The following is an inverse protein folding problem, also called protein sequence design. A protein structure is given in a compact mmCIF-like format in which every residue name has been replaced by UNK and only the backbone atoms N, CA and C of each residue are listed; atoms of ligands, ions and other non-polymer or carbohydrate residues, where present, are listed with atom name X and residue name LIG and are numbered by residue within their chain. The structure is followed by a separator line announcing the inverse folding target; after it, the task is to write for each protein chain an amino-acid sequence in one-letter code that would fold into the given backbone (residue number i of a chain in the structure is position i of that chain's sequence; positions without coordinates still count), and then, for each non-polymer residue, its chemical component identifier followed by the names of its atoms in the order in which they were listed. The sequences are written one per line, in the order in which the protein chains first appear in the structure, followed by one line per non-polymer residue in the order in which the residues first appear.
data_IF_665325099635
#
_entry.id   IF_665325099635
#
_cell.length_a   1.000
_cell.length_b   1.000
_cell.length_c   1.000
_cell.angle_alpha   90.00
_cell.angle_beta   90.00
_cell.angle_gamma   90.00
#
_symmetry.space_group_name_H-M   'P 1'
#
loop_
_entity.id
_entity.type
_entity.pdbx_description
1 polymer ?
#
# COMPACT_ATOMS: atom_id res chain seq x y z
N UNK A 1 -21.79 44.83 -5.18
CA UNK A 1 -21.81 44.01 -4.04
C UNK A 1 -20.88 42.52 -4.84
N UNK A 2 -20.64 42.41 -6.25
CA UNK A 2 -19.74 40.75 -6.04
C UNK A 2 -18.03 41.03 -6.70
N UNK A 3 -17.71 42.06 -6.81
CA UNK A 3 -16.00 42.53 -6.81
C UNK A 3 -15.06 42.27 -5.54
N UNK A 4 -15.45 42.43 -4.56
CA UNK A 4 -15.03 42.48 -3.69
C UNK A 4 -14.44 41.23 -2.93
N UNK A 5 -15.27 40.16 -3.57
CA UNK A 5 -14.93 38.85 -2.83
C UNK A 5 -14.11 37.89 -3.65
N UNK A 6 -14.07 38.67 -4.92
CA UNK A 6 -12.67 38.45 -5.36
C UNK A 6 -11.32 38.40 -5.39
N UNK A 7 -11.26 39.94 -5.02
CA UNK A 7 -10.07 40.26 -4.25
C UNK A 7 -9.68 40.16 -3.02
N UNK A 8 -10.70 39.67 -2.40
CA UNK A 8 -10.51 38.67 -0.95
C UNK A 8 -10.16 37.33 -0.83
N UNK A 9 -10.45 36.68 -2.18
CA UNK A 9 -9.91 35.23 -2.49
C UNK A 9 -8.45 35.04 -3.22
N UNK A 10 -8.28 36.18 -4.00
CA UNK A 10 -6.88 36.50 -4.19
C UNK A 10 -6.01 37.05 -3.35
N UNK A 11 -6.18 37.92 -2.04
CA UNK A 11 -5.66 38.08 -1.07
C UNK A 11 -5.48 36.75 -0.05
N UNK A 12 -6.44 36.37 -0.23
CA UNK A 12 -6.59 34.54 0.78
C UNK A 12 -5.68 33.61 -0.04
N UNK A 13 -5.55 33.67 -1.23
CA UNK A 13 -4.64 33.03 -1.77
C UNK A 13 -3.13 33.24 -2.00
N UNK A 14 -2.82 34.23 -1.73
CA UNK A 14 -1.55 34.79 -1.96
C UNK A 14 -0.85 35.19 -0.41
N UNK A 15 -1.73 35.43 0.40
CA UNK A 15 -1.00 35.50 1.77
C UNK A 15 -1.44 34.17 2.61
N UNK A 16 -2.49 33.16 2.65
CA UNK A 16 -2.71 32.13 3.09
C UNK A 16 -2.75 30.95 1.97
N UNK A 17 -2.05 31.26 1.05
CA UNK A 17 -1.63 29.96 0.14
C UNK A 17 -1.44 29.02 0.45
N UNK A 18 -1.82 27.38 0.20
CA UNK A 18 -1.33 26.39 0.80
C UNK A 18 -0.24 26.39 0.28
N UNK A 19 0.61 26.54 1.12
CA UNK A 19 2.07 25.92 1.10
C UNK A 19 2.38 24.91 0.21
N UNK A 20 2.57 24.54 -1.19
CA UNK A 20 2.81 23.70 -1.96
C UNK A 20 3.41 22.35 -1.88
N UNK A 21 2.51 21.48 -0.91
CA UNK A 21 2.61 20.08 -0.34
C UNK A 21 4.01 19.55 -1.47
N UNK A 22 4.70 18.68 -0.84
CA UNK A 22 5.75 18.31 -1.83
C UNK A 22 4.85 17.23 -2.96
N UNK A 23 4.04 17.73 -3.59
CA UNK A 23 3.12 16.76 -4.57
C UNK A 23 2.85 17.57 -5.94
N UNK A 24 4.49 17.79 -6.17
CA UNK A 24 4.96 18.35 -7.92
C UNK A 24 5.19 16.47 -8.38
N UNK A 25 5.20 16.00 -7.63
CA UNK A 25 5.03 14.14 -8.74
C UNK A 25 3.74 14.18 -9.19
N UNK A 26 3.85 14.38 -10.41
CA UNK A 26 2.53 13.75 -11.43
C UNK A 26 1.88 12.53 -11.14
N UNK A 27 1.88 11.44 -10.00
CA UNK A 27 1.29 11.02 -9.29
C UNK A 27 1.46 10.63 -8.12
N UNK A 28 0.25 10.29 -7.33
CA UNK A 28 -0.56 10.54 -6.03
C UNK A 28 -0.11 9.09 -5.10
N UNK A 29 0.65 9.13 -4.04
CA UNK A 29 0.74 7.81 -3.71
C UNK A 29 -0.89 7.77 -3.14
N UNK A 30 -1.69 6.57 -2.95
CA UNK A 30 -2.66 6.06 -1.70
C UNK A 30 -2.41 4.99 -1.39
N UNK A 31 -2.19 4.97 -0.20
CA UNK A 31 -1.92 3.97 0.98
C UNK A 31 -3.24 3.73 1.42
N UNK A 32 -3.81 2.25 1.40
CA UNK A 32 -5.04 1.44 2.45
C UNK A 32 -4.41 0.79 2.77
N UNK A 33 -4.91 0.06 3.48
CA UNK A 33 -5.16 -0.93 4.56
C UNK A 33 -5.85 -2.53 4.22
N UNK A 34 -5.78 -3.77 4.40
CA UNK A 34 -6.72 -4.60 4.14
C UNK A 34 -7.64 -5.13 5.81
N UNK A 35 -7.85 -5.76 6.03
CA UNK A 35 -8.81 -5.79 7.35
C UNK A 35 -7.85 -6.32 8.19
N UNK A 36 -7.59 -6.59 9.25
CA UNK A 36 -7.02 -7.52 10.69
C UNK A 36 -6.89 -9.05 9.70
N UNK A 37 -5.57 -9.46 9.75
CA UNK A 37 -5.95 -10.96 9.26
C UNK A 37 -4.29 -11.72 10.04
N UNK A 38 -4.27 -13.22 10.30
CA UNK A 38 -3.29 -13.38 10.86
C UNK A 38 -2.32 -13.81 9.62
N UNK A 39 -1.21 -13.39 10.29
CA UNK A 39 0.25 -13.87 9.46
C UNK A 39 0.23 -15.30 9.25
N UNK A 40 0.63 -16.32 8.62
CA UNK A 40 0.48 -17.82 8.31
C UNK A 40 1.47 -18.31 9.34
N UNK A 41 2.66 -17.60 9.25
CA UNK A 41 3.62 -17.98 10.56
C UNK A 41 3.52 -17.58 12.21
N UNK A 42 2.64 -16.86 12.36
CA UNK A 42 2.29 -16.33 13.68
C UNK A 42 2.78 -14.88 13.54
N UNK A 43 3.64 -14.65 15.07
CA UNK A 43 3.81 -13.17 15.29
C UNK A 43 5.17 -12.55 15.53
N UNK A 44 6.51 -11.85 14.48
CA UNK A 44 7.85 -12.01 14.83
C UNK A 44 7.72 -11.23 16.24
N UNK A 45 8.85 -11.26 16.47
CA UNK A 45 9.37 -10.92 17.81
C UNK A 45 9.22 -9.30 18.19
N UNK A 46 9.43 -8.23 16.82
CA UNK A 46 9.06 -6.86 17.20
C UNK A 46 8.37 -6.25 16.38
N UNK A 47 7.11 -7.43 16.21
CA UNK A 47 5.56 -6.51 15.41
C UNK A 47 4.68 -6.34 16.82
N UNK A 48 4.37 -5.11 16.88
CA UNK A 48 3.83 -4.59 17.83
C UNK A 48 2.04 -4.80 17.69
N UNK A 49 1.69 -4.73 16.39
CA UNK A 49 -0.36 -4.75 16.09
C UNK A 49 -0.06 -6.34 16.02
N UNK A 50 -1.18 -6.79 15.36
CA UNK A 50 -2.14 -7.61 15.16
C UNK A 50 -4.12 -7.53 15.08
N UNK A 51 -4.45 -8.68 14.61
CA UNK A 51 -5.67 -9.14 14.67
C UNK A 51 -6.27 -9.10 16.34
N UNK A 52 -5.19 -9.56 17.01
CA UNK A 52 -5.19 -9.36 18.55
C UNK A 52 -5.75 -8.27 19.20
N UNK A 53 -5.60 -6.70 18.73
CA UNK A 53 -5.79 -5.35 18.90
C UNK A 53 -6.30 -4.91 17.51
N UNK A 54 -7.04 -5.49 16.92
CA UNK A 54 -7.83 -4.89 15.56
C UNK A 54 -6.98 -4.11 14.58
N UNK A 55 -5.77 -3.98 14.57
CA UNK A 55 -5.39 -3.44 13.57
C UNK A 55 -4.28 -4.83 12.69
N UNK A 56 -4.00 -4.27 11.25
CA UNK A 56 -2.91 -4.65 10.37
C UNK A 56 -1.50 -5.70 11.29
N UNK A 57 -0.98 -6.76 10.74
CA UNK A 57 0.16 -6.86 11.79
C UNK A 57 1.25 -5.50 11.27
N UNK A 58 1.72 -5.03 12.29
CA UNK A 58 3.03 -4.20 12.22
C UNK A 58 2.66 -2.90 12.62
N UNK A 59 1.10 -2.31 12.62
CA UNK A 59 0.80 -1.21 13.05
C UNK A 59 0.11 -0.91 14.15
N UNK A 60 0.43 0.15 14.88
CA UNK A 60 -0.05 0.48 16.14
C UNK A 60 -1.37 1.25 16.34
N UNK A 61 -1.82 2.39 15.62
CA UNK A 61 -2.90 2.52 15.56
C UNK A 61 -3.02 4.34 15.38
N UNK A 62 -1.65 4.95 15.53
CA UNK A 62 -1.33 6.70 15.13
C UNK A 62 -1.44 6.78 14.11
N UNK A 63 -0.93 6.22 13.01
CA UNK A 63 -0.40 5.85 11.47
C UNK A 63 -1.74 6.56 10.42
N UNK A 64 -1.54 7.66 9.86
CA UNK A 64 -2.44 8.25 8.90
C UNK A 64 -3.37 7.36 8.31
N UNK A 65 -2.71 6.37 7.75
CA UNK A 65 -3.34 5.19 7.27
C UNK A 65 -4.61 4.92 8.07
N UNK A 66 -3.89 3.81 9.03
CA UNK A 66 -4.45 2.61 9.84
C UNK A 66 -5.80 3.58 10.17
N UNK A 67 -5.51 5.12 10.44
CA UNK A 67 -6.93 6.08 11.21
C UNK A 67 -7.86 5.97 10.35
N UNK A 68 -7.19 6.07 8.90
CA UNK A 68 -8.39 6.51 7.65
C UNK A 68 -9.07 4.23 7.65
N UNK A 69 -8.44 3.55 7.67
CA UNK A 69 -9.01 2.19 7.54
C UNK A 69 -9.76 1.91 8.63
N UNK A 70 -9.41 2.29 9.99
CA UNK A 70 -10.15 1.90 11.29
C UNK A 70 -11.81 2.76 11.17
N UNK A 71 -11.62 3.81 10.34
CA UNK A 71 -12.69 5.00 10.46
C UNK A 71 -13.58 4.45 9.23
N UNK A 72 -12.86 4.13 8.41
CA UNK A 72 -13.60 3.05 7.46
C UNK A 72 -14.37 1.54 7.19
N UNK A 73 -13.94 0.92 8.48
CA UNK A 73 -14.12 -0.59 8.59
C UNK A 73 -13.15 -1.41 7.90
N UNK A 74 -12.21 -0.32 7.63
CA UNK A 74 -11.10 -1.35 6.59
C UNK A 74 -12.14 -1.77 5.30
N UNK A 75 -12.96 -0.81 4.86
CA UNK A 75 -13.56 -0.95 3.16
C UNK A 75 -13.23 -0.07 2.39
N UNK A 76 -12.31 -0.92 1.24
CA UNK A 76 -11.42 -0.06 0.74
C UNK A 76 -11.70 0.81 -0.30
N UNK A 77 -13.26 0.96 -0.54
CA UNK A 77 -13.89 1.90 -1.26
C UNK A 77 -14.00 3.48 -0.34
N UNK A 78 -14.25 2.99 0.77
CA UNK A 78 -14.06 4.07 1.46
C UNK A 78 -13.02 4.62 1.79
N UNK A 79 -11.65 3.89 1.81
CA UNK A 79 -10.24 4.62 2.17
C UNK A 79 -9.71 5.74 1.27
N UNK A 80 -10.53 4.65 0.07
CA UNK A 80 -9.60 5.14 -1.62
C UNK A 80 -10.38 6.28 -1.48
N UNK A 81 -11.89 6.89 -1.15
CA UNK A 81 -13.05 7.89 -1.69
C UNK A 81 -12.46 9.34 -0.36
N UNK A 82 -12.02 8.60 0.60
CA UNK A 82 -11.69 9.89 2.10
C UNK A 82 -10.14 10.00 1.51
N UNK A 83 -9.55 9.26 1.18
CA UNK A 83 -8.30 9.83 0.74
C UNK A 83 -7.75 10.76 -0.93
N UNK A 84 -8.60 10.75 -2.05
CA UNK A 84 -9.02 11.07 -3.45
C UNK A 84 -9.54 12.22 -2.91
N UNK A 85 -10.98 12.59 -1.55
CA UNK A 85 -11.12 13.68 -1.14
C UNK A 85 -10.39 14.76 -0.69
N UNK A 86 -9.86 14.03 0.01
CA UNK A 86 -8.64 14.86 0.84
C UNK A 86 -7.43 15.64 -0.30
N UNK A 87 -7.16 14.97 -1.14
CA UNK A 87 -6.12 15.36 -1.97
C UNK A 87 -6.91 16.67 -3.18
N UNK A 88 -8.01 16.28 -3.67
CA UNK A 88 -8.61 17.18 -4.60
C UNK A 88 -9.51 18.63 -3.63
N UNK A 89 -10.13 17.96 -2.52
CA UNK A 89 -10.89 19.36 -1.60
C UNK A 89 -10.15 19.99 -0.62
N UNK A 90 -9.43 19.20 0.24
CA UNK A 90 -8.39 20.02 0.84
C UNK A 90 -7.00 20.17 0.70
N UNK A 91 -6.29 19.49 -0.05
CA UNK A 91 -5.30 20.14 -0.57
C UNK A 91 -5.01 20.91 -1.67
N UNK A 92 -6.17 21.28 -2.11
CA UNK A 92 -6.36 21.62 -3.74
C UNK A 92 -5.79 20.92 -5.21
N UNK A 93 -5.75 19.66 -4.86
CA UNK A 93 -5.02 19.36 -6.41
C UNK A 93 -5.97 17.63 -6.94
N UNK A 94 -5.85 17.82 -8.22
CA UNK A 94 -7.08 17.04 -8.82
C UNK A 94 -5.64 15.32 -8.71
N UNK A 95 -6.14 14.52 -8.29
CA UNK A 95 -5.40 13.41 -8.44
C UNK A 95 -5.26 12.57 -9.44
N UNK A 96 -4.99 12.45 -10.68
CA UNK A 96 -5.72 12.46 -11.87
C UNK A 96 -4.68 10.84 -12.40
N UNK A 97 -3.64 10.67 -11.54
CA UNK A 97 -3.02 9.67 -11.56
C UNK A 97 -2.57 9.05 -10.09
N UNK A 98 -2.85 7.63 -9.71
CA UNK A 98 -2.74 7.35 -8.49
C UNK A 98 -1.16 6.07 -8.47
N UNK A 99 -0.78 5.97 -7.70
CA UNK A 99 -0.53 4.51 -7.17
C UNK A 99 -1.08 4.08 -5.86
N UNK A 100 -1.66 3.00 -6.38
CA UNK A 100 -2.23 2.11 -4.95
C UNK A 100 -1.09 1.66 -3.98
N UNK A 101 -1.48 1.75 -2.68
CA UNK A 101 -0.45 0.83 -2.08
C UNK A 101 -1.45 0.17 -0.79
N UNK A 102 -1.18 -1.06 -1.35
CA UNK A 102 -1.98 -2.18 -0.19
C UNK A 102 -1.02 -2.97 0.79
N UNK A 103 -1.23 -1.82 2.28
CA UNK A 103 -0.91 -2.40 3.50
C UNK A 103 -1.36 -3.75 3.71
N UNK A 104 -0.81 -4.27 4.70
CA UNK A 104 -1.71 -5.36 5.57
C UNK A 104 -0.67 -6.55 6.09
N UNK A 105 0.39 -6.40 6.14
CA UNK A 105 1.02 -7.63 6.33
C UNK A 105 1.43 -8.37 5.27
N UNK A 106 0.94 -9.75 5.06
CA UNK A 106 0.99 -10.69 4.00
C UNK A 106 0.02 -10.81 3.25
N UNK A 107 -0.57 -9.68 2.05
CA UNK A 107 -2.10 -9.44 1.49
C UNK A 107 -2.12 -10.83 0.72
N UNK A 108 -1.46 -11.78 0.09
CA UNK A 108 -1.20 -13.17 -0.81
C UNK A 108 -1.59 -14.20 0.24
N UNK A 109 -1.46 -13.70 1.85
CA UNK A 109 -2.16 -15.21 2.52
C UNK A 109 -3.65 -15.04 2.94
N UNK A 110 -4.09 -13.95 2.19
CA UNK A 110 -5.36 -13.57 2.55
C UNK A 110 -6.50 -14.80 1.70
N UNK A 111 -7.73 -14.86 1.95
CA UNK A 111 -8.59 -15.55 0.81
C UNK A 111 -8.78 -14.88 -0.78
N UNK A 112 -8.68 -15.74 -1.77
CA UNK A 112 -8.61 -14.76 -2.87
C UNK A 112 -10.05 -14.36 -3.40
N UNK A 113 -11.10 -14.58 -2.83
CA UNK A 113 -12.51 -13.56 -2.83
C UNK A 113 -11.93 -12.17 -2.66
N UNK A 114 -10.96 -12.39 -1.14
CA UNK A 114 -11.35 -11.13 -0.41
C UNK A 114 -10.32 -10.26 -1.11
N UNK A 115 -9.25 -10.66 -1.52
CA UNK A 115 -8.28 -10.07 -2.38
C UNK A 115 -8.53 -9.19 -4.08
N UNK A 116 -9.38 -10.39 -4.31
CA UNK A 116 -9.99 -9.52 -5.76
C UNK A 116 -11.40 -8.45 -5.77
N UNK A 117 -12.27 -9.11 -4.29
CA UNK A 117 -12.82 -7.86 -3.77
C UNK A 117 -12.10 -6.67 -3.25
N UNK A 118 -11.47 -6.61 -2.68
CA UNK A 118 -10.72 -5.70 -1.94
C UNK A 118 -10.08 -4.49 -3.28
N UNK A 119 -9.91 -4.89 -4.17
CA UNK A 119 -8.75 -4.32 -5.23
C UNK A 119 -9.69 -4.23 -6.23
N UNK A 120 -10.82 -4.38 -6.53
CA UNK A 120 -11.74 -4.19 -6.84
C UNK A 120 -13.00 -2.81 -6.57
N UNK A 121 -12.94 -2.58 -5.03
CA UNK A 121 -13.87 -1.90 -4.43
C UNK A 121 -12.96 -1.19 -4.35
N UNK A 122 -11.81 -0.63 -4.27
CA UNK A 122 -10.22 0.17 -4.86
C UNK A 122 -10.61 0.55 -5.96
N UNK A 123 -10.49 0.30 -6.90
CA UNK A 123 -10.63 0.65 -8.28
C UNK A 123 -12.35 1.19 -8.47
N UNK A 124 -13.38 0.82 -8.13
CA UNK A 124 -14.70 1.33 -8.10
C UNK A 124 -14.70 2.86 -7.68
N UNK A 125 -13.79 3.09 -6.64
CA UNK A 125 -13.87 4.11 -5.86
C UNK A 125 -13.44 5.44 -6.88
N UNK A 126 -11.77 5.05 -7.20
CA UNK A 126 -11.17 5.62 -8.42
C UNK A 126 -12.22 6.13 -9.91
N UNK A 127 -13.32 4.92 -10.16
CA UNK A 127 -13.56 5.04 -11.96
C UNK A 127 -14.81 5.82 -11.51
N UNK A 128 -16.02 6.08 -10.38
CA UNK A 128 -16.49 6.66 -9.88
C UNK A 128 -16.21 8.08 -9.50
N UNK A 129 -14.93 8.47 -9.46
CA UNK A 129 -14.50 10.01 -8.75
C UNK A 129 -14.14 10.75 -9.52
N UNK A 130 -14.82 12.21 -9.51
CA UNK A 130 -15.00 12.80 -8.63
C UNK A 130 -16.93 12.77 -8.15
N UNK A 131 -17.29 12.04 -8.77
CA UNK A 131 -18.69 11.99 -9.39
C UNK A 131 -19.37 11.12 -8.00
N UNK A 132 -20.29 11.05 -7.13
CA UNK A 132 -21.10 10.62 -6.10
C UNK A 132 -21.61 9.40 -6.17
N UNK A 133 -21.62 8.93 -8.07
CA UNK A 133 -21.97 7.63 -7.80
C UNK A 133 -20.88 6.41 -7.26
N UNK A 134 -21.04 5.23 -6.41
CA UNK A 134 -20.84 3.78 -6.29
C UNK A 134 -20.59 3.35 -8.16
N UNK A 135 -19.64 3.39 -8.84
CA UNK A 135 -19.33 2.41 -9.57
C UNK A 135 -19.37 1.32 -8.88
N UNK A 136 -20.16 0.14 -9.85
CA UNK A 136 -20.55 -1.34 -8.54
C UNK A 136 -19.85 -1.97 -10.20
N UNK A 137 -18.71 -2.18 -10.21
CA UNK A 137 -18.13 -3.26 -11.30
C UNK A 137 -18.64 -4.66 -10.68
N UNK A 138 -19.13 -5.45 -11.51
CA UNK A 138 -19.45 -7.30 -10.90
C UNK A 138 -18.35 -7.87 -10.97
N UNK A 139 -17.15 -7.51 -11.91
CA UNK A 139 -15.63 -8.73 -11.50
C UNK A 139 -14.94 -7.40 -11.38
N UNK A 140 -13.35 -8.12 -10.87
CA UNK A 140 -12.08 -7.32 -10.85
C UNK A 140 -11.97 -6.89 -12.03
N UNK A 141 -12.27 -7.33 -13.66
CA UNK A 141 -11.66 -7.42 -14.69
C UNK A 141 -12.19 -6.05 -15.04
N UNK A 142 -14.09 -6.12 -14.88
CA UNK A 142 -14.56 -5.07 -15.45
C UNK A 142 -14.25 -3.41 -14.74
N UNK A 143 -13.80 -3.65 -13.35
CA UNK A 143 -13.27 -2.50 -12.78
C UNK A 143 -12.00 -2.01 -12.99
N UNK A 144 -10.87 -2.94 -13.72
CA UNK A 144 -9.55 -2.69 -14.50
C UNK A 144 -9.85 -2.30 -15.97
N UNK A 145 -11.22 -2.58 -16.63
CA UNK A 145 -11.12 -2.18 -17.98
C UNK A 145 -11.60 -0.56 -17.83
N UNK A 146 -12.70 -0.27 -16.95
CA UNK A 146 -13.23 0.99 -16.46
C UNK A 146 -11.95 1.58 -16.12
N UNK A 147 -11.17 1.13 -15.36
CA UNK A 147 -9.72 2.16 -14.39
C UNK A 147 -9.00 3.00 -16.06
N UNK A 148 -8.85 2.51 -17.19
CA UNK A 148 -8.24 2.79 -18.29
C UNK A 148 -8.27 4.03 -18.55
N UNK A 149 -9.58 4.08 -18.89
CA UNK A 149 -9.86 5.31 -19.13
C UNK A 149 -10.75 6.64 -18.04
N UNK A 150 -10.51 5.96 -17.41
CA UNK A 150 -11.17 7.26 -15.76
C UNK A 150 -10.32 7.99 -15.43
N UNK A 151 -11.06 9.39 -14.65
CA UNK A 151 -10.44 10.44 -14.58
C UNK A 151 -10.08 10.14 -13.30
N UNK A 152 -9.56 9.49 -12.29
CA UNK A 152 -8.62 8.93 -11.28
C UNK A 152 -8.19 7.67 -12.15
N UNK A 153 -7.00 7.77 -12.33
CA UNK A 153 -6.08 6.65 -13.21
C UNK A 153 -5.29 5.20 -12.19
N UNK A 154 -5.40 4.16 -11.80
CA UNK A 154 -4.58 3.54 -11.10
C UNK A 154 -3.19 3.11 -12.21
N UNK A 155 -2.29 3.62 -11.87
CA UNK A 155 -0.79 3.85 -12.92
C UNK A 155 0.00 2.28 -12.05
N UNK A 156 -0.09 1.72 -10.97
CA UNK A 156 0.54 1.08 -10.69
C UNK A 156 -0.42 0.37 -9.04
N UNK A 157 -0.02 -1.11 -8.72
CA UNK A 157 -0.41 -1.01 -7.76
C UNK A 157 0.58 -1.93 -6.88
N UNK A 158 1.23 -1.66 -5.24
CA UNK A 158 2.37 -1.75 -4.73
C UNK A 158 1.16 -2.72 -4.31
N UNK A 159 1.82 -4.16 -3.69
CA UNK A 159 1.39 -4.91 -2.66
C UNK A 159 2.43 -5.48 -1.68
N UNK A 160 2.73 -5.43 -0.39
CA UNK A 160 3.69 -5.80 0.54
C UNK A 160 3.54 -7.22 0.50
N UNK A 161 4.10 -8.08 0.66
CA UNK A 161 3.98 -9.33 1.70
C UNK A 161 5.87 -9.95 2.01
N UNK A 162 5.42 -11.39 2.53
CA UNK A 162 6.91 -12.06 3.01
C UNK A 162 7.13 -12.88 1.54
N UNK A 163 8.26 -12.71 1.70
CA UNK A 163 9.05 -13.70 0.56
C UNK A 163 8.58 -15.12 0.44
N UNK A 164 8.52 -15.65 1.37
CA UNK A 164 7.80 -17.46 1.72
C UNK A 164 6.41 -17.37 0.27
N UNK A 165 5.56 -15.65 0.77
CA UNK A 165 4.21 -15.80 0.02
C UNK A 165 4.78 -14.40 -1.31
N UNK A 166 5.91 -14.83 -1.65
CA UNK A 166 6.11 -14.17 -3.42
C UNK A 166 6.55 -15.09 -4.23
N UNK A 167 5.76 -16.44 -4.45
CA UNK A 167 6.28 -17.76 -5.18
C UNK A 167 5.73 -17.60 -6.45
N UNK A 168 5.56 -18.35 -7.36
CA UNK A 168 5.13 -18.47 -8.53
C UNK A 168 3.72 -18.22 -8.77
N UNK A 169 2.60 -19.29 -7.73
CA UNK A 169 1.24 -19.13 -7.56
C UNK A 169 0.59 -17.80 -7.16
N UNK A 170 1.90 -16.90 -6.41
CA UNK A 170 1.40 -15.70 -5.52
C UNK A 170 1.55 -14.75 -6.87
N UNK A 171 2.66 -14.83 -7.24
CA UNK A 171 3.31 -13.63 -8.70
C UNK A 171 1.71 -13.67 -9.84
N UNK A 172 1.41 -15.21 -9.91
CA UNK A 172 0.00 -14.89 -10.97
C UNK A 172 -1.39 -14.07 -10.31
N UNK A 173 -1.16 -14.22 -9.16
CA UNK A 173 -2.25 -14.07 -9.11
C UNK A 173 -2.23 -12.59 -8.55
N UNK A 174 -1.09 -11.78 -8.49
CA UNK A 174 -0.44 -10.58 -7.99
C UNK A 174 -0.69 -9.85 -9.83
N UNK A 175 -0.04 -10.60 -10.69
CA UNK A 175 -0.59 -10.01 -11.83
C UNK A 175 -2.03 -10.00 -12.39
N UNK A 176 -2.65 -11.26 -12.06
CA UNK A 176 -4.40 -10.33 -12.23
C UNK A 176 -4.34 -9.56 -11.52
N UNK A 177 -4.43 -9.27 -10.28
CA UNK A 177 -4.73 -8.06 -9.19
C UNK A 177 -4.39 -6.77 -10.11
N UNK A 178 -3.35 -7.16 -11.08
CA UNK A 178 -2.50 -5.79 -11.68
C UNK A 178 -1.63 -4.83 -10.90
N UNK A 179 -1.02 -5.80 -9.62
CA UNK A 179 -0.07 -5.60 -9.28
C UNK A 179 1.53 -5.21 -10.54
N UNK A 180 2.37 -3.97 -10.11
CA UNK A 180 3.43 -3.64 -10.42
C UNK A 180 4.59 -3.69 -9.67
N UNK A 181 4.27 -3.01 -8.93
CA UNK A 181 5.67 -3.71 -7.28
C UNK A 181 4.95 -4.09 -6.42
N UNK A 182 6.05 -4.99 -6.22
CA UNK A 182 6.03 -5.68 -4.65
C UNK A 182 7.28 -5.30 -3.41
N UNK A 183 6.57 -4.86 -2.46
CA UNK A 183 7.50 -4.85 -1.39
C UNK A 183 7.47 -5.88 -0.44
N UNK A 184 8.91 -6.73 -0.39
CA UNK A 184 9.53 -7.99 0.33
C UNK A 184 9.59 -7.64 1.27
N UNK A 185 9.11 -7.76 2.67
CA UNK A 185 9.57 -7.97 3.74
C UNK A 185 11.13 -9.26 3.92
N UNK A 186 12.17 -8.55 3.50
CA UNK A 186 12.91 -9.55 3.87
C UNK A 186 13.59 -9.30 5.48
N UNK A 187 14.01 -8.04 5.56
CA UNK A 187 14.11 -7.66 6.88
C UNK A 187 15.81 -7.93 7.04
N UNK A 188 16.07 -8.71 7.58
CA UNK A 188 18.15 -9.36 6.96
C UNK A 188 18.01 -10.49 6.46
N UNK A 189 19.36 -10.11 5.91
CA UNK A 189 20.09 -11.36 5.10
C UNK A 189 20.82 -12.60 5.64
N UNK A 190 20.37 -12.66 6.98
CA UNK A 190 21.25 -13.49 7.94
C UNK A 190 20.32 -14.30 8.67
N UNK A 191 20.10 -15.70 8.38
CA UNK A 191 19.86 -16.58 8.92
C UNK A 191 19.37 -17.02 10.65
N UNK A 192 20.47 -16.86 11.07
CA UNK A 192 20.46 -16.41 12.61
C UNK A 192 19.75 -15.58 13.27
N UNK A 193 19.74 -14.46 12.52
CA UNK A 193 18.88 -13.19 13.05
C UNK A 193 17.29 -13.45 12.44
N UNK A 194 17.07 -13.96 11.07
CA UNK A 194 15.35 -14.81 11.12
C UNK A 194 14.88 -15.51 11.91
N UNK A 195 15.73 -16.06 11.89
CA UNK A 195 15.43 -17.15 13.38
C UNK A 195 15.39 -16.68 15.03
N UNK A 196 16.24 -15.87 14.91
CA UNK A 196 16.21 -15.32 16.41
C UNK A 196 14.41 -14.33 16.43
N UNK A 197 14.24 -13.55 15.91
CA UNK A 197 13.22 -12.34 15.57
C UNK A 197 11.47 -13.46 15.08
N UNK A 198 11.85 -14.68 14.47
CA UNK A 198 10.75 -15.53 14.78
C UNK A 198 9.86 -14.85 12.97
N UNK A 199 10.88 -14.67 12.11
CA UNK A 199 10.55 -14.04 10.74
C UNK A 199 9.96 -15.04 10.18
N UNK A 200 9.78 -16.01 10.26
CA UNK A 200 8.88 -17.09 9.84
C UNK A 200 9.58 -17.54 8.11
N UNK A 201 10.38 -17.23 7.84
CA UNK A 201 11.34 -17.61 6.25
C UNK A 201 12.56 -17.47 6.71
N UNK A 202 13.13 -18.07 5.54
CA UNK A 202 14.82 -17.90 4.96
C UNK A 202 15.75 -16.87 4.25
N UNK A 203 16.54 -16.18 4.49
CA UNK A 203 17.35 -15.72 3.16
C UNK A 203 17.04 -16.51 1.68
N UNK A 204 17.23 -17.70 1.93
CA UNK A 204 17.20 -18.54 0.44
C UNK A 204 15.51 -18.56 -0.18
N UNK A 205 14.60 -18.09 0.49
CA UNK A 205 13.11 -18.05 0.68
C UNK A 205 13.23 -16.51 -0.38
N UNK A 206 14.12 -15.23 0.24
CA UNK A 206 14.09 -14.37 0.39
C UNK A 206 14.73 -14.17 -1.46
N UNK A 207 15.52 -14.85 -1.39
CA UNK A 207 16.10 -15.16 -2.85
C UNK A 207 15.23 -15.50 -4.13
N UNK A 208 14.85 -16.79 -3.93
CA UNK A 208 14.12 -17.39 -4.66
C UNK A 208 12.73 -16.51 -4.89
N UNK A 209 12.15 -15.72 -4.04
CA UNK A 209 10.66 -14.69 -4.79
C UNK A 209 11.01 -13.67 -5.38
N UNK A 210 12.67 -13.16 -4.99
CA UNK A 210 13.21 -12.12 -5.57
C UNK A 210 13.39 -12.52 -7.08
N UNK A 211 14.30 -13.54 -7.27
CA UNK A 211 13.92 -14.40 -8.86
C UNK A 211 12.52 -14.41 -9.39
N UNK A 212 11.78 -14.80 -8.93
CA UNK A 212 10.22 -15.18 -9.22
C UNK A 212 9.76 -14.52 -9.60
N UNK A 213 9.68 -12.95 -8.84
CA UNK A 213 9.00 -11.84 -9.03
C UNK A 213 9.50 -10.70 -9.98
N UNK A 214 10.93 -10.86 -10.29
CA UNK A 214 11.97 -10.36 -11.12
C UNK A 214 11.19 -11.32 -12.83
N UNK A 215 11.63 -12.32 -12.37
CA UNK A 215 11.63 -12.85 -14.17
C UNK A 215 9.88 -12.69 -14.50
N UNK A 216 8.86 -12.42 -13.47
CA UNK A 216 7.57 -11.57 -13.62
C UNK A 216 7.33 -10.89 -13.70
N UNK A 217 8.32 -9.90 -14.33
CA UNK A 217 8.44 -8.45 -14.53
C UNK A 217 7.72 -7.15 -13.62
N UNK A 218 7.39 -7.64 -12.14
CA UNK A 218 7.57 -6.77 -11.22
C UNK A 218 8.69 -5.76 -10.60
N UNK A 219 8.58 -4.26 -10.65
CA UNK A 219 9.48 -3.83 -9.50
C UNK A 219 9.60 -4.49 -8.13
N UNK A 220 11.03 -4.57 -7.80
CA UNK A 220 11.09 -5.17 -6.26
C UNK A 220 11.81 -4.21 -5.34
N UNK A 221 11.16 -3.97 -3.99
CA UNK A 221 11.47 -3.26 -3.20
C UNK A 221 11.78 -4.07 -1.98
N UNK A 222 12.88 -3.80 -1.15
CA UNK A 222 13.09 -4.55 0.17
C UNK A 222 12.39 -3.73 1.19
N UNK A 223 12.22 -4.41 2.35
CA UNK A 223 11.79 -3.53 3.44
C UNK A 223 13.15 -4.82 4.54
N UNK A 224 14.16 -3.54 4.89
CA UNK A 224 15.44 -3.97 5.65
C UNK A 224 15.18 -3.38 6.91
N UNK A 225 15.48 -3.93 7.93
CA UNK A 225 15.50 -3.20 9.45
C UNK A 225 16.90 -3.30 10.08
N UNK A 226 17.72 -2.58 9.75
CA UNK A 226 18.52 -2.66 10.89
C UNK A 226 18.73 -2.58 12.61
N UNK A 227 19.39 -3.17 13.23
CA UNK A 227 19.39 -3.14 14.81
C UNK A 227 18.16 -4.32 15.07
N UNK A 228 18.35 -5.56 14.82
CA UNK A 228 17.16 -6.31 14.96
C UNK A 228 18.38 -7.13 15.96
N UNK A 229 17.36 -8.08 16.85
CA UNK A 229 18.01 -8.91 17.76
C UNK A 229 19.01 -9.93 17.06
N UNK A 230 20.09 -9.96 17.13
CA UNK A 230 21.23 -10.33 17.02
C UNK A 230 22.11 -10.40 16.33
N UNK A 231 21.76 -9.05 15.56
CA UNK A 231 22.71 -8.13 14.90
C UNK A 231 23.31 -7.38 15.10
N UNK A 232 24.65 -6.66 14.51
CA UNK A 232 25.30 -5.78 14.87
C UNK A 232 25.63 -4.31 13.90
N UNK A 233 25.78 -3.64 14.02
CA UNK A 233 26.05 -2.25 13.57
C UNK A 233 27.17 -2.42 12.12
N UNK A 234 28.12 -3.63 12.55
CA UNK A 234 28.89 -3.86 11.41
C UNK A 234 28.04 -5.24 10.46
N UNK A 235 27.32 -5.93 11.01
CA UNK A 235 26.75 -6.78 10.21
C UNK A 235 25.63 -6.17 9.23
N UNK A 236 24.83 -4.97 9.81
CA UNK A 236 24.02 -3.86 9.61
C UNK A 236 24.35 -3.17 8.40
N UNK A 237 25.66 -2.80 7.91
CA UNK A 237 26.26 -2.02 7.05
C UNK A 237 26.51 -3.11 5.59
N UNK A 238 27.09 -4.31 6.65
CA UNK A 238 27.54 -5.64 5.19
C UNK A 238 26.32 -5.84 5.05
N UNK A 239 25.37 -6.12 5.40
CA UNK A 239 23.85 -6.43 4.87
C UNK A 239 23.80 -5.54 4.12
N UNK A 240 23.41 -4.47 4.04
CA UNK A 240 23.66 -2.77 2.69
C UNK A 240 23.73 -2.96 1.48
N UNK A 241 25.70 -3.50 1.97
CA UNK A 241 26.08 -3.57 0.76
C UNK A 241 25.84 -4.53 0.13
N UNK A 242 25.50 -5.98 1.00
CA UNK A 242 25.19 -7.54 -0.03
C UNK A 242 24.25 -7.24 -0.88
N UNK A 243 23.11 -6.43 -0.45
CA UNK A 243 21.87 -5.84 -1.33
C UNK A 243 22.20 -4.83 -2.48
#
# INVERSE_FOLDING_TARGET
MQTGNQELLKVLEENFGFKPTRILSGVAPLAIMAKPYPCPHGKCVYCPGGPDVGTPQSYVGEEPALMRALRAGFDPFKQVRSRLTQYDKYLGYFPSKVELIVMGGTFPAYPIDYQEWFIMRALDAMNGYPGRGEAVARTLEEAQEVNESASVRCIGITIETRPDWGMEPHADLMLRLGATKVELGVQSVYDDVLIKVRRGHTVQESIRSTRVLRDSGFKIVYHIMPGLPGSSRERDIEMMRTI
#
